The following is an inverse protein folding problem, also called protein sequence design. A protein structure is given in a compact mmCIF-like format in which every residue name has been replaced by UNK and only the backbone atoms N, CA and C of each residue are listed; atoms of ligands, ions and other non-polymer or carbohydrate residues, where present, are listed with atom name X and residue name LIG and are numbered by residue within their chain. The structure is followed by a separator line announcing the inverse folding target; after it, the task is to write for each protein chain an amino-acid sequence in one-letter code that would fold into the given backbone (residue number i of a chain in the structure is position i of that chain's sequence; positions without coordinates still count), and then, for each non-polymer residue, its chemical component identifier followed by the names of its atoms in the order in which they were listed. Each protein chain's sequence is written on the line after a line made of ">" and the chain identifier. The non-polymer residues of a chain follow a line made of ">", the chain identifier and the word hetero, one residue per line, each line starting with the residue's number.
data_IF_262025709351
#
_entry.id   IF_262025709351
#
_cell.length_a   1.000
_cell.length_b   1.000
_cell.length_c   1.000
_cell.angle_alpha   90.00
_cell.angle_beta   90.00
_cell.angle_gamma   90.00
#
_symmetry.space_group_name_H-M   'P 1'
#
loop_
_entity.id
_entity.type
_entity.pdbx_description
1 polymer ?
#
# COMPACT_ATOMS: atom_id res chain seq x y z
N UNK A 1 -30.60 -9.82 10.80
CA UNK A 1 -29.90 -10.61 9.72
C UNK A 1 -29.81 -9.24 9.33
N UNK A 2 -28.42 -8.58 8.64
CA UNK A 2 -27.31 -9.41 8.92
C UNK A 2 -26.42 -7.82 8.59
N UNK A 3 -25.79 -7.81 9.68
CA UNK A 3 -24.22 -6.74 9.71
C UNK A 3 -24.95 -5.39 9.19
N UNK A 4 -25.09 -4.26 10.10
CA UNK A 4 -24.34 -3.08 10.12
C UNK A 4 -22.37 -2.68 9.27
N UNK A 5 -22.19 -2.64 8.27
CA UNK A 5 -21.07 -1.99 8.57
C UNK A 5 -20.66 -0.69 7.36
N UNK A 6 -21.09 -0.02 7.18
CA UNK A 6 -20.27 1.33 6.90
C UNK A 6 -20.10 1.95 4.59
N UNK A 7 -20.92 2.29 4.80
CA UNK A 7 -20.45 3.53 3.82
C UNK A 7 -19.45 3.12 2.86
N UNK A 8 -20.28 3.38 1.30
CA UNK A 8 -19.84 3.24 0.16
C UNK A 8 -19.43 4.79 -0.05
N UNK A 9 -17.90 5.15 0.02
CA UNK A 9 -17.67 6.33 0.11
C UNK A 9 -17.14 6.65 -1.69
N UNK A 10 -18.12 7.07 -2.27
CA UNK A 10 -17.92 8.32 -3.68
C UNK A 10 -16.63 8.13 -4.28
N UNK A 11 -17.02 7.58 -5.82
CA UNK A 11 -16.18 7.59 -6.84
C UNK A 11 -15.88 8.92 -6.80
N UNK A 12 -14.66 9.87 -6.95
CA UNK A 12 -13.96 10.65 -7.15
C UNK A 12 -12.51 10.90 -7.42
N UNK A 13 -11.85 10.39 -8.62
CA UNK A 13 -10.82 10.53 -9.17
C UNK A 13 -9.64 9.08 -8.10
N UNK A 14 -8.26 8.78 -8.80
CA UNK A 14 -7.57 8.32 -8.13
C UNK A 14 -6.59 9.05 -7.78
N UNK A 15 -7.17 9.69 -6.49
CA UNK A 15 -6.21 11.12 -5.77
C UNK A 15 -5.07 9.65 -5.26
N UNK A 16 -3.34 10.65 -5.05
CA UNK A 16 -2.41 10.09 -4.18
C UNK A 16 -2.74 8.63 -3.27
N UNK A 17 -4.03 8.61 -3.02
CA UNK A 17 -4.60 7.78 -2.32
C UNK A 17 -4.90 6.22 -2.67
N UNK A 18 -5.08 6.14 -4.05
CA UNK A 18 -5.25 5.03 -4.45
C UNK A 18 -4.20 4.06 -5.15
N UNK A 19 -2.61 4.86 -5.24
CA UNK A 19 -1.60 4.26 -5.58
C UNK A 19 -1.47 3.21 -4.28
N UNK A 20 -1.44 4.59 -2.91
CA UNK A 20 -1.47 3.91 -1.64
C UNK A 20 -2.05 2.78 -1.51
N UNK A 21 -3.22 2.79 -1.58
CA UNK A 21 -4.22 1.57 -1.33
C UNK A 21 -3.64 0.62 -2.08
N UNK A 22 -3.68 0.50 -3.27
CA UNK A 22 -2.88 -0.75 -4.38
C UNK A 22 -1.68 -1.22 -4.20
N UNK A 23 -0.79 -0.42 -3.36
CA UNK A 23 0.53 -1.26 -2.81
C UNK A 23 0.33 -1.54 -1.83
N UNK A 24 -0.81 -1.32 -0.92
CA UNK A 24 -0.66 -2.10 -0.01
C UNK A 24 -1.70 -3.37 -0.06
N UNK A 25 -2.32 -3.08 -0.53
CA UNK A 25 -3.28 -4.22 -1.08
C UNK A 25 -2.07 -5.21 -1.92
N UNK A 26 -1.58 -4.98 -2.64
CA UNK A 26 -0.18 -6.26 -3.85
C UNK A 26 0.04 -6.82 -2.58
N UNK A 27 0.93 -5.82 -1.42
CA UNK A 27 1.69 -6.79 -0.15
C UNK A 27 0.88 -7.10 0.83
N UNK A 28 -0.12 -7.11 1.07
CA UNK A 28 -0.98 -7.46 1.55
C UNK A 28 -1.00 -9.21 1.35
N UNK A 29 -1.43 -9.24 -0.19
CA UNK A 29 -2.43 -10.52 -0.57
C UNK A 29 -1.30 -11.22 -1.18
N UNK A 30 0.22 -11.02 -1.08
CA UNK A 30 1.39 -11.60 -1.70
C UNK A 30 2.15 -12.45 -0.56
N UNK A 31 1.82 -12.05 1.01
CA UNK A 31 1.87 -12.58 2.41
C UNK A 31 3.65 -12.82 2.17
N UNK A 32 4.27 -12.11 1.50
CA UNK A 32 5.70 -11.87 1.38
C UNK A 32 6.15 -10.64 1.17
N UNK A 33 7.66 -9.73 1.90
CA UNK A 33 8.33 -8.64 1.15
C UNK A 33 8.57 -8.86 -0.03
N UNK A 34 8.66 -7.47 -0.55
CA UNK A 34 8.40 -7.49 -2.14
C UNK A 34 9.17 -6.11 -2.24
N UNK A 35 10.09 -6.14 -3.20
CA UNK A 35 10.92 -4.97 -4.19
C UNK A 35 10.36 -4.21 -4.61
N UNK A 36 10.45 -2.80 -4.61
CA UNK A 36 10.01 -1.81 -5.61
C UNK A 36 9.59 -2.53 -7.56
N UNK A 37 11.14 -2.97 -7.64
CA UNK A 37 10.78 -3.66 -8.72
C UNK A 37 9.91 -4.38 -9.20
N UNK A 38 9.61 -5.57 -8.21
CA UNK A 38 8.47 -6.52 -8.08
C UNK A 38 7.22 -5.85 -8.13
N UNK A 39 7.08 -4.69 -7.11
CA UNK A 39 5.66 -4.26 -7.33
C UNK A 39 5.58 -3.31 -8.54
N UNK A 40 6.22 -2.79 -8.97
CA UNK A 40 6.28 -2.28 -10.27
C UNK A 40 5.47 -2.92 -11.49
N UNK A 41 6.37 -4.24 -11.37
CA UNK A 41 5.65 -4.94 -12.17
C UNK A 41 4.09 -5.46 -12.36
N UNK A 42 3.66 -5.44 -11.31
CA UNK A 42 2.02 -5.22 -11.10
C UNK A 42 1.48 -3.48 -11.19
N UNK A 43 2.39 -2.85 -11.50
CA UNK A 43 1.84 -1.36 -11.59
C UNK A 43 2.20 -0.89 -12.80
N UNK A 44 2.81 -1.44 -13.40
CA UNK A 44 3.75 -1.00 -15.19
C UNK A 44 2.49 0.06 -15.55
N UNK A 45 1.44 -0.22 -15.87
CA UNK A 45 0.29 0.59 -16.63
C UNK A 45 -0.15 1.67 -15.72
N UNK A 46 0.35 1.77 -13.77
CA UNK A 46 -0.50 2.62 -13.26
C UNK A 46 0.53 3.95 -12.46
N UNK A 47 1.84 3.10 -12.32
CA UNK A 47 3.06 4.02 -11.37
C UNK A 47 4.53 3.80 -11.87
N UNK A 48 5.02 4.59 -12.28
CA UNK A 48 6.73 4.67 -12.76
C UNK A 48 7.17 4.22 -11.39
N UNK A 49 8.58 3.53 -11.57
CA UNK A 49 8.93 3.01 -10.37
C UNK A 49 9.16 4.25 -8.85
N UNK A 50 9.76 5.30 -9.60
CA UNK A 50 10.17 6.72 -8.38
C UNK A 50 8.59 6.76 -7.91
N UNK A 51 7.37 7.09 -8.63
CA UNK A 51 6.49 6.78 -7.88
C UNK A 51 6.28 6.32 -7.01
N UNK A 52 6.02 4.72 -6.86
CA UNK A 52 6.29 3.57 -5.97
C UNK A 52 7.26 3.50 -4.50
N UNK A 53 8.47 4.24 -5.04
CA UNK A 53 9.45 4.54 -4.31
C UNK A 53 8.99 5.58 -3.46
N UNK A 54 8.35 6.58 -3.79
CA UNK A 54 8.16 8.22 -2.82
C UNK A 54 6.68 7.64 -2.03
N UNK A 55 5.78 6.96 -2.82
CA UNK A 55 4.37 6.21 -2.21
C UNK A 55 4.91 4.77 -0.95
N UNK A 56 6.09 4.24 -0.81
CA UNK A 56 5.99 3.00 -0.49
C UNK A 56 6.96 3.73 0.98
N UNK A 57 7.97 5.04 0.45
CA UNK A 57 8.65 5.80 1.66
C UNK A 57 7.52 6.37 2.67
N UNK A 58 6.38 7.04 2.21
CA UNK A 58 5.41 7.63 2.58
C UNK A 58 4.82 6.57 3.57
N UNK A 59 4.51 5.58 3.46
CA UNK A 59 3.53 4.83 3.86
C UNK A 59 4.88 3.71 5.09
N UNK A 60 5.90 3.91 4.59
CA UNK A 60 6.88 3.35 5.56
C UNK A 60 6.76 4.45 7.23
N UNK A 61 7.02 6.02 6.44
CA UNK A 61 6.66 6.95 7.61
C UNK A 61 5.69 6.85 8.47
N UNK A 62 4.53 6.47 7.81
CA UNK A 62 3.32 6.05 8.18
C UNK A 62 3.45 4.36 9.38
N UNK A 63 4.22 4.22 9.59
CA UNK A 63 4.65 2.75 9.93
C UNK A 63 3.29 1.53 9.19
N UNK A 64 3.44 1.75 8.03
CA UNK A 64 2.05 0.80 7.46
C UNK A 64 3.02 -0.32 6.71
N UNK A 65 4.08 0.00 6.11
CA UNK A 65 5.16 -0.86 5.53
C UNK A 65 6.18 -0.89 6.33
N UNK A 66 6.87 -1.80 6.47
CA UNK A 66 7.89 -2.15 6.67
C UNK A 66 9.24 -2.12 5.71
N UNK A 67 9.96 -1.47 5.68
CA UNK A 67 11.35 -1.43 4.93
C UNK A 67 12.60 -2.54 5.41
N UNK A 68 12.90 -3.59 4.82
CA UNK A 68 14.04 -4.61 5.03
C UNK A 68 15.18 -3.75 4.64
N UNK A 69 15.85 -4.46 5.19
CA UNK A 69 17.39 -4.16 5.03
C UNK A 69 18.24 -4.66 3.74
N UNK A 70 16.83 -5.73 2.70
CA UNK A 70 17.76 -6.03 1.53
C UNK A 70 17.14 -5.19 0.41
N UNK A 71 15.81 -3.90 0.90
CA UNK A 71 15.30 -3.55 -0.24
C UNK A 71 13.59 -3.59 -0.48
N UNK A 72 13.27 -4.81 0.10
CA UNK A 72 12.13 -5.84 0.19
C UNK A 72 11.23 -4.30 1.38
N UNK A 73 9.99 -4.33 1.05
CA UNK A 73 8.87 -3.95 1.63
C UNK A 73 7.89 -4.93 1.67
N UNK A 74 7.19 -4.48 3.15
CA UNK A 74 6.25 -5.68 3.71
C UNK A 74 5.37 -4.98 4.09
N UNK A 75 3.36 -5.31 4.17
CA UNK A 75 2.76 -4.80 4.87
C UNK A 75 2.88 -5.36 6.54
N UNK A 76 2.56 -4.22 7.14
CA UNK A 76 2.55 -4.07 9.19
C UNK A 76 1.25 -3.61 9.24
N UNK A 77 0.41 -3.19 8.70
CA UNK A 77 -0.95 -2.90 9.08
C UNK A 77 -0.38 -1.46 9.31
N UNK A 78 -1.79 -0.83 9.72
CA UNK A 78 -2.20 0.62 10.25
C UNK A 78 -2.12 0.64 11.31
N UNK A 79 -1.22 1.01 11.64
CA UNK A 79 -0.71 1.77 13.34
C UNK A 79 -1.72 2.89 13.44
N UNK A 80 -2.97 2.66 13.65
CA UNK A 80 -3.93 3.48 14.16
C UNK A 80 -4.59 3.52 15.66
N UNK A 81 -4.21 2.15 16.10
CA UNK A 81 -4.45 1.77 17.43
C UNK A 81 -3.30 2.58 18.47
N UNK A 82 -3.30 3.10 19.26
CA UNK A 82 -2.93 3.43 20.21
C UNK A 82 -3.69 3.54 21.25
N UNK A 83 -4.00 2.55 22.37
CA UNK A 83 -4.56 2.59 23.36
C UNK A 83 -4.97 3.79 24.09
#
# INVERSE_FOLDING_TARGET
>A
MLYEDNDIVVMLAPHENELEKIITEILKREKKPLTVKEIHRYLEAIASEEKIRRTLYRLSSKNVVKHHKDGRYEFVGFNGEKK
#
